data_IF_701121392617
#
_entry.id   IF_701121392617
#
_cell.length_a   1.000
_cell.length_b   1.000
_cell.length_c   1.000
_cell.angle_alpha   90.00
_cell.angle_beta   90.00
_cell.angle_gamma   90.00
#
_symmetry.space_group_name_H-M   'P 1'
#
loop_
_entity.id
_entity.type
_entity.pdbx_description
1 polymer ?
#
# COMPACT_ATOMS: atom_id res chain seq x y z
N UNK A 1 7.82 9.72 -20.13
CA UNK A 1 8.31 8.09 -18.76
C UNK A 1 7.75 8.97 -17.48
N UNK A 2 6.69 9.06 -17.74
CA UNK A 2 6.86 9.86 -15.87
C UNK A 2 7.30 8.73 -15.25
N UNK A 3 8.35 9.46 -14.41
CA UNK A 3 9.10 9.10 -13.09
C UNK A 3 8.08 8.41 -12.28
N UNK A 4 8.27 7.30 -11.91
CA UNK A 4 7.85 6.28 -11.18
C UNK A 4 7.24 6.90 -9.82
N UNK A 5 8.43 7.49 -9.30
CA UNK A 5 9.05 7.77 -8.08
C UNK A 5 8.50 9.40 -7.16
N UNK A 6 7.78 10.02 -8.74
CA UNK A 6 7.51 11.89 -8.31
C UNK A 6 6.27 11.42 -7.31
N UNK A 7 6.95 12.36 -5.81
CA UNK A 7 5.70 12.00 -4.95
C UNK A 7 5.94 11.04 -4.41
N UNK A 8 6.68 10.10 -3.95
CA UNK A 8 7.10 9.12 -2.88
C UNK A 8 8.09 8.84 -1.91
N UNK A 9 7.99 9.28 -0.60
CA UNK A 9 8.82 9.00 0.74
C UNK A 9 9.42 8.10 1.20
N UNK A 10 8.55 6.53 1.05
CA UNK A 10 9.23 5.35 1.19
C UNK A 10 9.95 4.83 0.28
N UNK A 11 10.87 4.33 0.49
CA UNK A 11 12.29 3.55 -0.64
C UNK A 11 11.46 1.94 -0.46
N UNK A 12 10.33 1.70 0.26
CA UNK A 12 9.83 0.42 0.47
C UNK A 12 8.62 0.21 -0.90
N UNK A 13 8.56 1.80 -1.46
CA UNK A 13 7.63 1.83 -2.15
C UNK A 13 7.92 2.24 -3.85
N UNK A 14 9.47 1.97 -3.80
CA UNK A 14 9.30 1.78 -5.32
C UNK A 14 8.90 0.05 -5.74
N UNK A 15 8.34 0.65 -7.02
CA UNK A 15 7.71 -0.82 -7.73
C UNK A 15 8.83 -1.74 -7.90
N UNK A 16 8.58 -3.03 -7.82
CA UNK A 16 9.32 -4.19 -8.21
C UNK A 16 9.69 -4.30 -9.68
N UNK A 17 10.78 -4.00 -10.30
CA UNK A 17 10.59 -3.71 -11.66
C UNK A 17 10.42 -5.27 -12.67
N UNK A 18 10.20 -6.60 -11.85
CA UNK A 18 9.93 -7.73 -12.63
C UNK A 18 9.21 -8.22 -12.12
N UNK A 19 7.90 -7.75 -11.40
CA UNK A 19 6.53 -7.88 -10.94
C UNK A 19 5.42 -8.20 -12.53
N UNK A 20 4.80 -9.10 -13.12
CA UNK A 20 4.28 -9.26 -14.05
C UNK A 20 2.69 -9.14 -13.86
N UNK A 21 2.20 -7.93 -14.29
CA UNK A 21 0.77 -7.35 -14.19
C UNK A 21 -0.34 -8.30 -15.15
N UNK A 22 0.66 -9.09 -16.31
CA UNK A 22 -0.61 -9.86 -17.07
C UNK A 22 -0.88 -11.18 -16.29
N UNK A 23 -0.03 -11.40 -15.00
CA UNK A 23 -0.25 -12.50 -14.51
C UNK A 23 -0.92 -12.21 -13.17
N UNK A 24 -1.23 -10.97 -12.97
CA UNK A 24 -2.59 -10.28 -11.92
C UNK A 24 -3.53 -9.74 -12.41
N UNK A 25 -3.95 -9.80 -13.80
CA UNK A 25 -4.74 -8.68 -14.06
C UNK A 25 -6.23 -8.37 -13.84
N UNK A 26 -7.02 -9.24 -12.95
CA UNK A 26 -7.77 -8.85 -12.23
C UNK A 26 -7.51 -8.50 -11.27
N UNK A 27 -7.07 -8.62 -10.38
CA UNK A 27 -6.33 -7.96 -9.14
C UNK A 27 -5.91 -6.59 -9.39
N UNK A 28 -5.23 -6.05 -10.41
CA UNK A 28 -4.79 -4.60 -11.15
C UNK A 28 -6.49 -3.90 -11.15
N UNK A 29 -7.25 -4.39 -12.15
CA UNK A 29 -8.60 -4.25 -12.56
C UNK A 29 -9.48 -3.76 -11.34
N UNK A 30 -9.02 -4.74 -10.39
CA UNK A 30 -9.97 -3.93 -8.98
C UNK A 30 -9.24 -2.48 -8.46
N UNK A 31 -8.88 -1.96 -8.24
CA UNK A 31 -8.03 -0.83 -8.18
C UNK A 31 -8.18 0.50 -9.55
N UNK A 32 -9.50 -0.19 -10.33
CA UNK A 32 -9.61 0.88 -11.53
C UNK A 32 -10.67 1.83 -11.02
N UNK A 33 -10.96 1.97 -9.97
CA UNK A 33 -12.12 3.17 -9.92
C UNK A 33 -11.06 4.37 -9.34
N UNK A 34 -11.71 5.48 -10.12
CA UNK A 34 -10.75 6.33 -9.72
C UNK A 34 -11.31 7.78 -8.39
N UNK A 35 -12.04 6.95 -7.95
CA UNK A 35 -12.19 8.00 -6.61
C UNK A 35 -11.55 7.28 -5.53
N UNK A 36 -10.88 6.31 -5.86
CA UNK A 36 -9.62 5.58 -4.55
C UNK A 36 -8.59 6.05 -4.27
N UNK A 37 -8.89 6.29 -2.47
CA UNK A 37 -7.31 7.05 -2.17
C UNK A 37 -6.84 5.64 -1.34
N UNK A 38 -5.35 5.36 -1.44
CA UNK A 38 -4.62 4.57 -0.80
C UNK A 38 -3.58 5.27 0.29
N UNK A 39 -3.59 5.14 1.38
CA UNK A 39 -3.01 4.82 2.74
C UNK A 39 -2.27 3.81 2.84
N UNK A 40 -0.85 4.07 2.88
CA UNK A 40 0.46 3.30 3.25
C UNK A 40 1.01 3.31 4.51
N UNK A 41 0.85 2.87 5.26
CA UNK A 41 2.20 2.52 6.10
C UNK A 41 2.72 2.06 5.97
N UNK A 42 4.31 2.49 6.30
CA UNK A 42 5.38 1.31 5.48
C UNK A 42 6.74 1.91 6.49
N UNK A 43 7.83 1.36 6.76
CA UNK A 43 9.23 1.63 7.30
C UNK A 43 10.21 1.06 6.25
N UNK A 44 11.05 1.68 6.17
CA UNK A 44 12.55 1.41 5.30
C UNK A 44 13.42 0.37 6.41
N UNK A 45 13.22 -0.01 7.26
CA UNK A 45 14.04 -0.71 8.26
C UNK A 45 13.15 -1.99 8.27
N UNK A 46 12.06 -1.97 7.91
CA UNK A 46 10.81 -3.18 8.30
C UNK A 46 11.01 -4.19 6.81
N UNK A 47 11.41 -5.44 7.18
CA UNK A 47 11.35 -6.49 6.60
C UNK A 47 10.36 -7.07 5.78
N UNK A 48 9.51 -6.98 6.29
CA UNK A 48 8.17 -7.25 5.59
C UNK A 48 7.62 -6.04 4.58
N UNK A 49 7.90 -5.10 5.17
CA UNK A 49 7.66 -3.31 4.33
C UNK A 49 8.63 -3.98 2.99
N UNK A 50 9.53 -4.22 2.82
CA UNK A 50 10.98 -4.56 2.05
C UNK A 50 10.19 -5.53 1.40
N UNK A 51 9.41 -6.65 1.55
CA UNK A 51 9.03 -8.00 0.62
C UNK A 51 8.33 -7.67 0.44
N UNK A 52 6.79 -6.92 1.22
CA UNK A 52 5.36 -6.52 0.38
C UNK A 52 5.28 -5.42 -0.26
N UNK A 53 5.68 -4.74 -0.03
CA UNK A 53 5.17 -3.31 -0.51
C UNK A 53 6.03 -2.90 -2.03
N UNK A 54 6.73 -3.21 -2.48
CA UNK A 54 7.37 -3.41 -4.15
C UNK A 54 6.43 -4.14 -4.78
N UNK A 55 6.14 -4.91 -4.72
CA UNK A 55 4.78 -5.26 -5.60
C UNK A 55 3.76 -4.96 -5.07
N UNK A 56 3.08 -4.98 -4.40
CA UNK A 56 1.65 -3.63 -4.36
C UNK A 56 2.06 -3.07 -4.65
N UNK A 57 3.57 -1.54 -5.10
CA UNK A 57 3.65 -0.48 -5.46
C UNK A 57 3.48 -1.03 -7.07
N UNK A 58 3.87 -1.78 -7.22
CA UNK A 58 3.73 -2.11 -8.44
C UNK A 58 2.40 -2.51 -9.24
N UNK A 59 1.94 -3.36 -8.23
CA UNK A 59 0.27 -3.58 -8.70
C UNK A 59 -0.78 -2.19 -8.73
N UNK A 60 -0.71 -1.52 -7.76
CA UNK A 60 -1.00 -0.20 -8.17
C UNK A 60 -0.54 0.98 -9.38
N UNK A 61 0.62 1.05 -9.52
CA UNK A 61 1.46 1.39 -11.05
C UNK A 61 0.95 1.25 -12.32
N UNK A 62 0.82 -0.25 -12.17
CA UNK A 62 0.26 -1.24 -13.36
C UNK A 62 -1.63 -0.44 -13.28
N UNK A 63 -2.44 -0.35 -12.27
CA UNK A 63 -3.64 0.21 -12.59
C UNK A 63 -3.59 1.46 -12.45
N UNK A 64 -2.33 2.38 -12.95
CA UNK A 64 -2.48 3.57 -13.56
C UNK A 64 -3.02 4.37 -12.49
N UNK A 65 -2.84 3.93 -11.02
CA UNK A 65 -3.59 5.25 -9.95
C UNK A 65 -2.18 6.29 -9.77
N UNK A 66 -2.61 7.50 -9.82
CA UNK A 66 -2.21 9.06 -9.16
C UNK A 66 -1.36 8.78 -8.57
N UNK A 67 0.12 8.92 -8.49
CA UNK A 67 0.87 9.36 -7.21
C UNK A 67 0.00 10.06 -6.34
N UNK A 68 -0.31 11.10 -6.72
CA UNK A 68 -1.52 11.99 -5.88
C UNK A 68 -2.99 11.58 -4.90
N UNK A 69 -3.03 10.12 -5.20
CA UNK A 69 -3.93 9.36 -4.47
C UNK A 69 -3.21 8.14 -3.79
N UNK A 70 -2.14 8.29 -3.40
CA UNK A 70 -1.62 7.29 -3.18
C UNK A 70 -0.12 8.19 -1.89
N UNK A 71 -0.98 7.83 -0.56
CA UNK A 71 -0.92 8.60 0.45
C UNK A 71 0.76 7.83 1.14
N UNK A 72 1.49 8.41 1.40
CA UNK A 72 2.94 7.05 1.85
C UNK A 72 2.99 7.58 3.71
N UNK A 73 3.37 7.06 4.42
CA UNK A 73 3.26 7.31 6.10
C UNK A 73 4.39 6.83 6.86
N UNK A 74 5.98 7.06 6.29
CA UNK A 74 6.80 6.71 7.29
C UNK A 74 6.53 5.98 8.86
N UNK A 75 6.85 5.12 9.51
CA UNK A 75 6.46 4.51 10.74
C UNK A 75 8.22 4.09 11.17
N UNK A 76 8.03 4.95 12.43
CA UNK A 76 9.32 4.42 13.37
C UNK A 76 8.86 3.50 14.10
N UNK A 77 9.86 2.97 14.89
CA UNK A 77 9.76 2.19 16.40
C UNK A 77 10.30 2.23 17.16
N UNK A 78 10.00 2.55 18.65
CA UNK A 78 10.61 2.89 19.57
C UNK A 78 11.09 1.02 19.89
N UNK A 79 11.87 1.61 21.44
CA UNK A 79 12.65 0.56 22.32
C UNK A 79 11.83 -0.70 22.43
N UNK A 80 10.28 0.09 22.96
CA UNK A 80 9.31 -0.97 23.64
C UNK A 80 8.87 -1.69 22.34
N UNK A 81 9.32 -1.22 21.03
CA UNK A 81 8.50 -2.03 19.91
C UNK A 81 7.20 -1.37 19.01
N UNK A 82 6.86 -0.19 20.00
CA UNK A 82 5.62 0.65 19.63
C UNK A 82 6.02 1.41 18.13
N UNK A 83 5.10 1.22 17.61
CA UNK A 83 4.71 2.31 16.51
C UNK A 83 4.61 3.61 16.45
N UNK A 84 5.33 4.44 15.91
CA UNK A 84 5.02 5.79 15.89
C UNK A 84 4.94 6.66 14.49
N UNK A 85 4.58 7.91 14.17
CA UNK A 85 4.77 8.44 12.90
C UNK A 85 3.43 9.58 12.55
N UNK A 86 3.15 9.73 11.62
CA UNK A 86 1.65 10.21 10.62
C UNK A 86 0.47 9.48 11.26
N UNK A 87 -0.22 9.85 11.55
CA UNK A 87 -1.68 9.51 11.25
C UNK A 87 -1.74 7.82 12.11
N UNK A 88 -0.58 7.20 12.46
CA UNK A 88 -0.64 6.09 12.98
C UNK A 88 -1.23 6.01 14.13
N UNK A 89 -1.68 6.89 15.16
CA UNK A 89 -2.78 6.87 16.29
C UNK A 89 -4.10 6.96 16.00
N UNK A 90 -4.38 7.84 14.90
CA UNK A 90 -5.65 8.09 14.69
C UNK A 90 -5.95 6.78 13.65
N UNK A 91 -5.63 6.07 13.20
CA UNK A 91 -5.53 4.84 12.31
C UNK A 91 -5.31 3.47 12.87
N UNK A 92 -4.73 3.49 14.14
CA UNK A 92 -4.79 2.36 14.96
C UNK A 92 -3.90 1.44 14.52
N UNK A 93 -2.83 1.83 13.54
CA UNK A 93 -1.24 1.18 12.91
C UNK A 93 -0.75 0.62 13.90
N UNK A 94 -1.13 -0.78 14.32
CA UNK A 94 -0.24 -1.23 15.56
C UNK A 94 0.89 -2.17 14.31
N UNK A 95 0.71 -2.56 13.59
CA UNK A 95 1.72 -3.24 12.24
C UNK A 95 1.96 -2.94 11.30
N UNK A 96 3.16 -3.33 10.53
CA UNK A 96 3.57 -2.61 8.98
C UNK A 96 4.03 -3.80 8.40
N UNK A 97 3.43 -4.12 7.43
CA UNK A 97 2.45 -2.79 6.01
C UNK A 97 1.55 -3.09 6.45
N UNK A 98 0.57 -1.83 6.88
CA UNK A 98 -0.72 -1.77 6.32
C UNK A 98 -0.94 -0.88 5.49
N UNK A 99 -1.85 -0.61 4.75
CA UNK A 99 -2.44 -0.72 3.62
C UNK A 99 -4.13 -0.17 3.95
N UNK A 100 -4.31 0.96 3.40
CA UNK A 100 -6.10 1.21 3.94
C UNK A 100 -6.34 2.07 2.59
N UNK A 101 -7.60 1.30 1.94
CA UNK A 101 -8.48 2.15 0.85
C UNK A 101 -9.53 2.62 1.16
N UNK A 102 -9.74 4.48 1.35
CA UNK A 102 -10.85 4.97 1.01
C UNK A 102 -11.50 5.40 0.02
N UNK A 103 -12.69 5.23 -0.51
CA UNK A 103 -13.61 5.51 -0.98
C UNK A 103 -14.85 6.74 -0.41
N UNK A 104 -14.68 7.93 -1.26
CA UNK A 104 -15.73 9.16 -0.43
C UNK A 104 -15.50 9.03 1.09
N UNK A 105 -14.02 9.06 1.24
CA UNK A 105 -13.84 9.87 2.66
C UNK A 105 -14.28 8.54 3.65
N UNK A 106 -14.82 7.36 3.43
CA UNK A 106 -14.92 5.90 3.91
C UNK A 106 -14.06 4.70 3.75
N UNK A 107 -13.61 4.31 5.07
CA UNK A 107 -12.56 3.13 4.91
C UNK A 107 -13.34 1.71 4.17
N UNK A 108 -12.45 1.49 3.03
CA UNK A 108 -13.23 0.09 2.21
C UNK A 108 -12.84 -1.08 1.90
N UNK A 109 -11.70 -0.79 1.98
CA UNK A 109 -10.42 -2.15 2.43
C UNK A 109 -9.16 -1.84 3.28
N UNK A 110 -9.06 -2.98 4.27
CA UNK A 110 -7.70 -2.90 5.10
C UNK A 110 -7.21 -3.91 4.89
N UNK A 111 -5.56 -3.98 4.88
CA UNK A 111 -4.56 -4.92 4.88
C UNK A 111 -3.86 -4.66 6.19
N UNK A 112 -3.81 -5.63 6.92
CA UNK A 112 -2.77 -5.80 7.87
C UNK A 112 -1.43 -6.28 7.81
N UNK A 113 -0.64 -6.57 8.02
CA UNK A 113 1.27 -7.57 7.99
C UNK A 113 0.34 -9.13 8.05
N UNK A 114 0.00 -9.24 9.30
CA UNK A 114 -0.87 -11.18 9.87
C UNK A 114 -1.42 -11.33 8.12
N UNK A 115 -2.08 -10.91 7.17
CA UNK A 115 -2.86 -11.38 6.56
C UNK A 115 -1.76 -12.04 5.45
N UNK A 116 -2.42 -13.52 5.44
CA UNK A 116 -1.66 -14.39 4.64
C UNK A 116 -1.89 -14.54 3.06
N UNK A 117 -1.83 -13.95 2.35
CA UNK A 117 -2.01 -13.41 0.62
C UNK A 117 -1.37 -11.70 0.74
N UNK A 118 -0.82 -11.83 -0.96
CA UNK A 118 0.16 -10.43 -1.18
C UNK A 118 -0.90 -9.45 -0.84
N UNK A 119 -0.44 -8.07 -0.82
CA UNK A 119 -1.43 -6.85 -0.05
C UNK A 119 -2.51 -6.53 -1.44
N UNK A 120 -1.89 -7.07 -2.34
CA UNK A 120 -2.85 -6.17 -3.85
C UNK A 120 -4.07 -7.38 -3.84
N UNK A 121 -3.44 -8.33 -3.54
CA UNK A 121 -4.76 -10.28 -4.07
C UNK A 121 -5.72 -9.57 -2.96
N UNK A 122 -5.04 -9.36 -1.76
CA UNK A 122 -6.07 -9.48 -0.41
C UNK A 122 -7.08 -8.06 -0.89
N UNK A 123 -6.33 -6.65 -1.03
CA UNK A 123 -7.18 -5.84 -1.00
C UNK A 123 -8.48 -5.91 -2.16
N UNK A 124 -8.01 -6.27 -3.64
CA UNK A 124 -8.61 -6.08 -4.60
C UNK A 124 -9.78 -7.41 -4.29
N UNK A 125 -9.41 -8.67 -3.44
CA UNK A 125 -10.65 -9.29 -2.88
C UNK A 125 -11.80 -8.57 -2.19
N UNK A 126 -11.39 -7.98 -1.06
CA UNK A 126 -12.42 -7.04 -0.69
C UNK A 126 -12.92 -5.56 -1.24
N UNK A 127 -12.44 -5.34 -2.45
CA UNK A 127 -13.09 -4.23 -2.73
C UNK A 127 -14.19 -4.77 -4.03
N UNK A 128 -14.37 -6.18 -4.32
CA UNK A 128 -14.75 -6.98 -5.51
C UNK A 128 -16.39 -7.67 -4.44
N UNK A 129 -16.16 -7.58 -3.12
CA UNK A 129 -17.38 -7.70 -2.68
C UNK A 129 -18.65 -7.05 -2.46
#
# INVERSE_FOLDING_TARGET
>A
MVDANVGRTLETMKPNPVWDANSWSDTVAAFSDDTLIIRVWGGDWCDDCRRQLPDFAAAINAADIPNKRVHEYSVEKNADGEKYGPSVKEYGINRIPTVVIEREDEEVARFVETESVPIAVFLAEQLTE
#
